data_IF_153786700886
#
_entry.id   IF_153786700886
#
_cell.length_a   1.000
_cell.length_b   1.000
_cell.length_c   1.000
_cell.angle_alpha   90.00
_cell.angle_beta   90.00
_cell.angle_gamma   90.00
#
_symmetry.space_group_name_H-M   'P 1'
#
loop_
_entity.id
_entity.type
_entity.pdbx_description
1 polymer ?
#
# COMPACT_ATOMS: atom_id res chain seq x y z
N UNK A 1 -21.48 -10.69 24.13
CA UNK A 1 -21.77 -10.30 23.14
C UNK A 1 -20.22 -8.74 22.37
N UNK A 2 -19.47 -9.30 23.08
CA UNK A 2 -18.60 -7.49 23.28
C UNK A 2 -17.03 -8.02 22.66
N UNK A 3 -16.92 -9.38 21.54
CA UNK A 3 -15.54 -10.00 21.57
C UNK A 3 -15.61 -9.50 20.19
N UNK A 4 -16.74 -9.53 19.65
CA UNK A 4 -17.33 -9.43 18.36
C UNK A 4 -16.52 -7.97 17.90
N UNK A 5 -17.37 -7.05 18.12
CA UNK A 5 -17.11 -5.89 17.98
C UNK A 5 -16.22 -5.31 17.94
N UNK A 6 -14.92 -5.43 18.96
CA UNK A 6 -13.84 -5.01 19.36
C UNK A 6 -13.08 -5.56 17.86
N UNK A 7 -12.77 -6.85 17.53
CA UNK A 7 -12.44 -7.46 16.00
C UNK A 7 -12.40 -6.59 15.18
N UNK A 8 -13.76 -6.28 15.16
CA UNK A 8 -14.17 -5.56 13.89
C UNK A 8 -13.79 -4.01 13.98
N UNK A 9 -13.88 -3.27 15.16
CA UNK A 9 -13.33 -2.09 15.36
C UNK A 9 -11.40 -2.02 15.16
N UNK A 10 -10.87 -3.36 15.02
CA UNK A 10 -9.26 -3.29 14.82
C UNK A 10 -9.04 -3.51 13.20
N UNK A 11 -10.01 -4.35 12.75
CA UNK A 11 -9.77 -4.55 11.37
C UNK A 11 -10.02 -3.48 10.66
N UNK A 12 -10.76 -2.59 11.27
CA UNK A 12 -11.32 -1.63 10.18
C UNK A 12 -10.66 -0.16 10.73
N UNK A 13 -9.88 -0.11 11.85
CA UNK A 13 -8.83 0.92 12.12
C UNK A 13 -7.18 0.24 11.60
N UNK A 14 -6.80 -0.81 11.34
CA UNK A 14 -6.02 -1.35 10.14
C UNK A 14 -6.00 -1.23 9.02
N UNK A 15 -7.10 -1.36 8.54
CA UNK A 15 -7.37 -1.14 7.09
C UNK A 15 -7.32 0.27 6.83
N UNK A 16 -7.41 1.27 7.92
CA UNK A 16 -7.58 3.20 8.00
C UNK A 16 -5.88 3.24 7.70
N UNK A 17 -5.07 2.25 8.77
CA UNK A 17 -3.53 2.58 8.80
C UNK A 17 -2.66 2.11 7.27
N UNK A 18 -3.25 0.99 6.82
CA UNK A 18 -2.88 0.18 5.66
C UNK A 18 -2.94 1.42 4.97
N UNK A 19 -4.38 2.00 4.71
CA UNK A 19 -4.45 3.21 3.54
C UNK A 19 -3.65 4.16 3.21
N UNK A 20 -3.22 4.58 5.18
CA UNK A 20 -2.50 5.62 5.32
C UNK A 20 -0.98 5.22 5.03
N UNK A 21 -0.34 3.94 5.28
CA UNK A 21 0.86 4.00 4.51
C UNK A 21 0.91 3.61 3.25
N UNK A 22 -0.19 3.22 2.39
CA UNK A 22 0.42 3.74 1.31
C UNK A 22 0.17 4.67 0.46
N UNK A 23 -0.42 5.55 1.39
CA UNK A 23 -0.34 6.71 0.67
C UNK A 23 0.98 7.74 0.84
N UNK A 24 1.75 7.39 1.85
CA UNK A 24 2.82 7.65 2.41
C UNK A 24 4.18 7.20 1.78
N UNK A 25 3.84 5.81 0.82
CA UNK A 25 5.08 5.17 0.59
C UNK A 25 4.87 6.01 -1.41
N UNK A 26 3.64 6.62 -1.72
CA UNK A 26 3.40 6.64 -2.49
C UNK A 26 4.47 8.27 -2.91
N UNK A 27 4.22 9.01 -1.65
CA UNK A 27 5.24 10.16 -1.93
C UNK A 27 6.11 10.09 -1.47
N UNK A 28 6.76 8.73 -0.96
CA UNK A 28 8.24 9.01 -0.73
C UNK A 28 8.96 8.56 -2.15
N UNK A 29 8.03 7.57 -2.84
CA UNK A 29 8.52 6.95 -4.16
C UNK A 29 8.26 8.42 -5.19
N UNK A 30 7.84 9.34 -5.14
CA UNK A 30 7.74 10.36 -5.98
C UNK A 30 9.16 11.33 -5.38
N UNK A 31 9.14 11.39 -4.21
CA UNK A 31 10.53 12.45 -3.88
C UNK A 31 11.55 11.77 -4.20
N UNK A 32 11.83 10.14 -4.31
CA UNK A 32 12.91 9.70 -4.56
C UNK A 32 13.16 9.17 -6.13
N UNK A 33 12.02 9.58 -6.77
CA UNK A 33 12.44 9.44 -8.20
C UNK A 33 12.72 11.19 -8.82
N UNK A 34 12.27 12.36 -7.96
CA UNK A 34 12.77 13.77 -7.90
C UNK A 34 14.00 13.92 -7.36
N UNK A 35 14.61 12.89 -6.49
CA UNK A 35 15.91 13.36 -6.18
C UNK A 35 16.76 12.45 -7.21
N UNK A 36 16.59 10.93 -7.25
CA UNK A 36 17.08 10.78 -8.95
C UNK A 36 16.86 11.55 -10.12
N UNK A 37 16.28 12.55 -10.39
CA UNK A 37 15.98 13.47 -11.60
C UNK A 37 17.19 14.48 -11.45
N UNK A 38 17.15 15.08 -9.86
CA UNK A 38 18.20 16.09 -9.62
C UNK A 38 19.72 15.75 -9.68
N UNK A 39 19.83 14.15 -9.50
CA UNK A 39 21.19 13.54 -9.91
C UNK A 39 21.72 13.00 -11.11
N UNK A 40 20.85 13.03 -12.02
CA UNK A 40 20.99 12.93 -13.26
C UNK A 40 22.03 14.07 -14.10
N UNK A 41 21.90 14.92 -13.59
CA UNK A 41 22.67 16.23 -14.13
C UNK A 41 24.32 16.39 -13.68
N UNK A 42 24.37 15.31 -12.38
CA UNK A 42 25.75 15.09 -12.29
C UNK A 42 26.30 13.73 -12.74
N UNK A 43 25.39 13.06 -13.43
CA UNK A 43 26.03 11.67 -14.15
C UNK A 43 26.25 11.72 -15.81
N UNK A 44 25.88 12.76 -16.26
CA UNK A 44 25.83 13.09 -18.00
C UNK A 44 27.21 12.85 -18.54
N UNK A 45 27.80 12.73 -17.65
CA UNK A 45 29.82 12.56 -18.58
C UNK A 45 30.12 11.06 -18.73
N UNK A 46 30.14 10.97 -17.52
CA UNK A 46 30.93 9.01 -17.42
C UNK A 46 29.74 8.24 -17.19
N UNK A 47 28.82 8.45 -16.47
CA UNK A 47 27.68 7.81 -15.62
C UNK A 47 26.42 7.55 -16.12
N UNK A 48 26.15 8.24 -17.67
CA UNK A 48 24.74 8.33 -17.91
C UNK A 48 23.84 6.69 -18.22
N UNK A 49 24.93 5.29 -18.68
CA UNK A 49 24.32 4.01 -18.92
C UNK A 49 24.12 3.70 -17.40
N UNK A 50 25.14 4.02 -16.34
CA UNK A 50 24.59 4.20 -14.82
C UNK A 50 23.16 4.52 -14.31
N UNK A 51 23.62 5.62 -14.93
CA UNK A 51 21.79 6.35 -14.09
C UNK A 51 20.55 6.10 -14.99
N UNK A 52 20.60 5.13 -16.34
CA UNK A 52 19.46 4.80 -16.75
C UNK A 52 18.95 3.22 -16.12
N UNK A 53 19.91 2.84 -15.84
CA UNK A 53 19.84 1.30 -14.93
C UNK A 53 19.61 1.26 -13.60
N UNK A 54 19.57 2.75 -12.84
CA UNK A 54 18.91 2.80 -11.80
C UNK A 54 18.05 3.59 -11.93
N UNK A 55 17.79 4.10 -12.76
CA UNK A 55 16.14 4.85 -12.95
C UNK A 55 15.08 3.67 -13.27
N UNK A 56 15.58 2.39 -14.01
CA UNK A 56 15.02 1.47 -14.82
C UNK A 56 14.68 0.71 -13.66
N UNK A 57 15.29 0.77 -12.22
CA UNK A 57 15.01 -0.29 -11.02
C UNK A 57 14.47 0.31 -10.01
N UNK A 58 14.58 1.57 -10.15
CA UNK A 58 13.63 2.46 -9.47
C UNK A 58 11.92 1.98 -9.90
N UNK A 59 11.84 2.60 -10.81
CA UNK A 59 10.36 2.51 -11.87
C UNK A 59 9.83 1.24 -11.40
N UNK A 60 10.40 0.18 -12.03
CA UNK A 60 10.40 -1.64 -11.59
C UNK A 60 10.05 -1.54 -10.06
N UNK A 61 10.86 -1.23 -9.04
CA UNK A 61 10.83 -1.09 -7.60
C UNK A 61 9.35 -0.57 -7.37
N UNK A 62 9.11 0.91 -7.66
CA UNK A 62 8.45 1.19 -6.90
C UNK A 62 6.74 0.74 -7.76
N UNK A 63 6.95 0.42 -8.94
CA UNK A 63 5.27 -0.13 -9.49
C UNK A 63 5.43 -1.47 -8.80
N UNK A 64 6.02 -2.54 -8.32
CA UNK A 64 5.98 -3.81 -7.53
C UNK A 64 5.53 -3.53 -6.13
N UNK A 65 5.97 -2.14 -5.55
CA UNK A 65 5.61 -2.09 -4.48
C UNK A 65 4.51 -1.22 -3.98
N UNK A 66 3.99 -0.56 -5.09
CA UNK A 66 2.43 0.12 -5.55
C UNK A 66 1.40 -0.90 -5.51
N UNK A 67 2.15 -2.10 -6.64
CA UNK A 67 1.17 -3.31 -6.80
C UNK A 67 0.71 -4.21 -5.14
N UNK A 68 2.03 -4.55 -4.85
CA UNK A 68 1.77 -5.18 -3.39
C UNK A 68 1.12 -4.62 -2.56
N UNK A 69 0.93 -3.25 -2.02
CA UNK A 69 0.33 -1.90 -0.96
C UNK A 69 -1.15 -2.43 -1.55
N UNK A 70 -1.60 -2.10 -2.98
CA UNK A 70 -2.77 -2.33 -3.59
C UNK A 70 -3.50 -3.47 -3.50
N UNK A 71 -3.01 -4.84 -3.90
CA UNK A 71 -3.36 -6.33 -3.11
C UNK A 71 -3.78 -5.76 -1.66
N UNK A 72 -2.68 -5.28 -0.77
CA UNK A 72 -3.09 -5.60 0.72
C UNK A 72 -3.93 -4.72 1.09
N UNK A 73 -4.07 -3.70 0.64
CA UNK A 73 -4.87 -2.74 0.58
C UNK A 73 -6.91 -3.69 0.66
N UNK A 74 -6.70 -3.92 -0.72
CA UNK A 74 -7.59 -4.61 -1.31
C UNK A 74 -8.11 -5.98 -0.37
N UNK A 75 -7.11 -7.12 0.17
CA UNK A 75 -7.29 -7.78 1.18
C UNK A 75 -7.88 -7.53 2.38
N UNK A 76 -7.28 -6.51 2.77
CA UNK A 76 -7.96 -6.21 4.26
C UNK A 76 -9.24 -5.65 4.06
N UNK A 77 -9.63 -4.77 3.20
CA UNK A 77 -10.99 -4.73 2.78
C UNK A 77 -12.13 -5.59 2.51
N UNK A 78 -11.70 -6.71 1.98
CA UNK A 78 -12.13 -7.82 1.76
C UNK A 78 -12.77 -8.47 3.16
N UNK A 79 -10.99 -8.49 4.20
CA UNK A 79 -11.26 -9.57 5.07
C UNK A 79 -12.57 -8.47 5.96
N UNK A 80 -12.72 -7.20 5.78
CA UNK A 80 -13.68 -6.46 6.81
C UNK A 80 -14.88 -7.06 6.31
N UNK A 81 -15.12 -6.71 4.95
CA UNK A 81 -16.58 -7.02 4.77
C UNK A 81 -17.24 -8.31 4.96
N UNK A 82 -16.39 -9.25 4.23
CA UNK A 82 -16.27 -11.69 4.92
C UNK A 82 -17.02 -11.01 6.44
N UNK A 83 -16.21 -10.34 6.76
CA UNK A 83 -16.48 -10.90 8.35
C UNK A 83 -18.24 -9.89 8.96
N UNK A 84 -18.19 -8.67 8.44
CA UNK A 84 -19.42 -8.26 8.41
C UNK A 84 -20.87 -8.98 8.06
N UNK A 85 -20.37 -9.27 6.95
CA UNK A 85 -21.29 -10.58 6.45
C UNK A 85 -21.71 -11.64 6.71
N UNK A 86 -21.03 -12.31 7.33
CA UNK A 86 -21.29 -13.13 7.77
C UNK A 86 -21.45 -13.37 9.17
N UNK A 87 -21.18 -12.00 10.26
CA UNK A 87 -22.36 -11.71 11.27
C UNK A 87 -23.37 -11.33 10.76
N UNK A 88 -23.78 -10.19 10.27
CA UNK A 88 -25.26 -10.26 9.73
C UNK A 88 -25.98 -11.88 9.39
N UNK A 89 -25.36 -12.46 8.69
CA UNK A 89 -26.13 -13.72 8.69
C UNK A 89 -26.17 -14.59 9.75
N UNK A 90 -25.43 -14.54 10.99
CA UNK A 90 -25.41 -15.58 12.11
C UNK A 90 -26.31 -14.63 12.99
N UNK A 91 -26.53 -12.93 13.41
CA UNK A 91 -27.21 -12.25 13.97
C UNK A 91 -28.80 -12.79 13.73
N UNK A 92 -28.94 -12.58 12.05
CA UNK A 92 -30.22 -13.00 11.63
C UNK A 92 -30.40 -14.16 11.79
N UNK A 93 -30.00 -15.44 12.14
CA UNK A 93 -30.34 -16.75 12.98
C UNK A 93 -30.69 -17.09 14.11
N UNK A 94 -30.05 -16.30 15.14
CA UNK A 94 -30.34 -16.01 16.38
C UNK A 94 -31.33 -14.85 16.72
N UNK A 95 -32.28 -14.18 16.09
CA UNK A 95 -33.77 -13.25 15.93
C UNK A 95 -34.88 -14.26 15.91
#
# INVERSE_FOLDING_TARGET
MGQINYEFGAIEAGAGEIHAAVGRTNGLLDEGQGSLARLQGAWVGDGSMSYQAVQQRWDANSTELNLALTQLAQAVSNAGTTMGGTENAVIGTFT
#
